data_IF_664649001144
#
_entry.id   IF_664649001144
#
_cell.length_a   1.000
_cell.length_b   1.000
_cell.length_c   1.000
_cell.angle_alpha   90.00
_cell.angle_beta   90.00
_cell.angle_gamma   90.00
#
_symmetry.space_group_name_H-M   'P 1'
#
loop_
_entity.id
_entity.type
_entity.pdbx_description
1 polymer ?
#
# COMPACT_ATOMS: atom_id res chain seq x y z
N UNK A 1 -28.35 -16.81 -22.91
CA UNK A 1 -27.15 -16.17 -22.74
C UNK A 1 -27.71 -14.27 -23.04
N UNK A 2 -27.75 -13.54 -21.63
CA UNK A 2 -28.24 -12.13 -21.62
C UNK A 2 -27.80 -11.29 -20.57
N UNK A 3 -26.99 -11.97 -19.72
CA UNK A 3 -27.06 -11.28 -18.01
C UNK A 3 -25.80 -10.94 -17.86
N UNK A 4 -24.56 -10.82 -18.52
CA UNK A 4 -23.49 -9.87 -18.59
C UNK A 4 -23.18 -8.64 -19.27
N UNK A 5 -24.10 -8.44 -19.74
CA UNK A 5 -24.09 -6.76 -20.52
C UNK A 5 -24.28 -5.88 -19.76
N UNK A 6 -25.06 -6.06 -18.34
CA UNK A 6 -25.26 -4.82 -17.46
C UNK A 6 -23.84 -4.37 -16.64
N UNK A 7 -22.69 -5.25 -16.60
CA UNK A 7 -21.67 -4.13 -15.63
C UNK A 7 -21.12 -3.52 -16.76
N UNK A 8 -21.53 -2.95 -17.35
CA UNK A 8 -20.48 -1.71 -18.16
C UNK A 8 -21.06 -0.31 -18.51
N UNK A 9 -21.91 -0.12 -17.33
CA UNK A 9 -22.77 1.13 -17.35
C UNK A 9 -21.93 1.96 -16.08
N UNK A 10 -21.25 1.59 -15.07
CA UNK A 10 -20.84 2.26 -13.75
C UNK A 10 -20.19 3.46 -14.09
N UNK A 11 -19.81 4.18 -15.22
CA UNK A 11 -18.95 5.34 -15.67
C UNK A 11 -19.03 5.96 -14.95
N UNK A 12 -20.68 6.46 -14.67
CA UNK A 12 -21.38 7.66 -14.41
C UNK A 12 -21.80 7.72 -12.56
N UNK A 13 -21.60 7.13 -11.98
CA UNK A 13 -22.09 6.99 -10.62
C UNK A 13 -20.58 6.33 -9.31
N UNK A 14 -20.10 7.12 -9.64
CA UNK A 14 -18.93 6.54 -7.94
C UNK A 14 -19.52 6.63 -6.61
N UNK A 15 -20.66 6.85 -6.39
CA UNK A 15 -21.86 6.49 -5.42
C UNK A 15 -21.88 4.98 -4.33
N UNK A 16 -21.73 4.21 -5.43
CA UNK A 16 -22.33 2.99 -5.42
C UNK A 16 -22.39 2.06 -5.18
N UNK A 17 -20.79 1.45 -6.13
CA UNK A 17 -20.10 0.40 -6.21
C UNK A 17 -19.20 0.08 -4.86
N UNK A 18 -18.97 -0.69 -3.75
CA UNK A 18 -18.61 -1.07 -2.58
C UNK A 18 -17.57 -1.64 -3.19
N UNK A 19 -15.89 -1.07 -3.08
CA UNK A 19 -14.88 -1.48 -3.46
C UNK A 19 -14.82 -2.98 -2.89
N UNK A 20 -14.23 -4.03 -3.43
CA UNK A 20 -14.09 -5.68 -2.94
C UNK A 20 -12.99 -5.46 -1.87
N UNK A 21 -12.99 -6.31 -0.68
CA UNK A 21 -11.70 -6.14 0.05
C UNK A 21 -10.80 -6.50 -0.16
N UNK A 22 -9.61 -5.96 -0.52
CA UNK A 22 -8.10 -6.43 -1.19
C UNK A 22 -7.49 -6.55 -0.07
N UNK A 23 -7.65 -6.22 1.22
CA UNK A 23 -6.56 -6.45 2.98
C UNK A 23 -5.46 -7.28 2.41
N UNK A 24 -5.86 -8.48 2.13
CA UNK A 24 -4.79 -9.33 1.72
C UNK A 24 -3.42 -9.02 0.87
N UNK A 25 -3.88 -8.14 -0.10
CA UNK A 25 -2.82 -7.56 -1.06
C UNK A 25 -1.52 -6.80 -0.33
N UNK A 26 -2.21 -5.53 1.09
CA UNK A 26 -0.74 -5.54 1.51
C UNK A 26 -0.41 -5.73 2.25
N UNK A 27 -1.06 -7.39 3.03
CA UNK A 27 0.18 -8.58 3.43
C UNK A 27 1.04 -8.82 2.81
N UNK A 28 1.43 -8.88 1.30
CA UNK A 28 2.51 -8.89 0.62
C UNK A 28 2.49 -10.46 0.64
N UNK A 29 1.82 -11.69 1.13
CA UNK A 29 1.90 -12.90 1.27
C UNK A 29 3.17 -13.54 2.45
N UNK A 30 2.94 -12.25 3.51
CA UNK A 30 3.76 -12.35 4.79
C UNK A 30 5.46 -11.89 4.56
N UNK A 31 5.48 -11.67 3.43
CA UNK A 31 6.93 -11.05 3.30
C UNK A 31 7.12 -9.90 3.42
N UNK A 32 8.40 -9.25 3.63
CA UNK A 32 8.49 -7.76 4.28
C UNK A 32 8.48 -7.58 2.81
N UNK A 33 7.90 -5.53 2.43
CA UNK A 33 8.57 -4.81 1.47
C UNK A 33 9.88 -4.55 1.64
N UNK A 34 10.78 -4.47 0.74
CA UNK A 34 11.82 -4.53 0.53
C UNK A 34 12.30 -3.13 -0.18
N UNK A 35 13.53 -2.06 0.42
CA UNK A 35 13.95 -1.00 -0.24
C UNK A 35 14.91 -0.28 0.17
N UNK A 36 15.42 0.82 0.01
CA UNK A 36 15.83 1.82 0.49
C UNK A 36 15.43 3.34 1.10
N UNK A 37 16.18 3.84 2.52
CA UNK A 37 15.89 5.03 3.10
C UNK A 37 17.55 5.64 2.97
N UNK A 38 16.95 7.47 3.00
CA UNK A 38 17.82 8.22 2.63
C UNK A 38 18.75 8.08 1.80
N UNK A 39 19.92 9.16 1.76
CA UNK A 39 20.55 9.24 0.76
C UNK A 39 21.77 8.66 0.48
N UNK A 40 22.00 8.11 1.52
CA UNK A 40 23.18 6.63 1.15
C UNK A 40 22.70 5.47 0.92
N UNK A 41 21.27 4.70 0.49
CA UNK A 41 20.24 4.26 -0.05
C UNK A 41 20.32 2.58 1.01
N UNK A 42 20.48 3.25 2.04
CA UNK A 42 20.63 2.38 3.02
C UNK A 42 19.32 1.12 3.08
N UNK A 43 19.57 0.24 3.50
CA UNK A 43 18.59 -0.75 3.52
C UNK A 43 17.59 -0.43 4.43
N UNK A 44 15.83 -0.85 3.78
CA UNK A 44 15.04 -0.60 4.60
C UNK A 44 14.29 -2.12 4.18
N UNK A 45 13.16 -2.45 5.22
CA UNK A 45 12.71 -3.95 5.45
C UNK A 45 11.62 -3.40 6.05
N UNK A 46 10.00 -3.19 5.42
CA UNK A 46 8.82 -3.04 5.96
C UNK A 46 7.99 -3.94 5.42
N UNK A 47 7.29 -4.82 6.96
CA UNK A 47 6.36 -5.76 7.18
C UNK A 47 4.94 -5.59 7.36
N UNK A 48 3.91 -5.37 6.88
CA UNK A 48 2.86 -5.47 7.33
C UNK A 48 2.36 -7.02 7.51
N UNK A 49 2.17 -6.74 8.65
CA UNK A 49 1.05 -8.00 9.54
C UNK A 49 -0.67 -7.87 9.09
N UNK A 50 -1.14 -7.08 9.61
CA UNK A 50 -2.55 -6.81 9.47
C UNK A 50 -2.94 -5.90 9.02
N UNK A 51 -3.81 -6.14 8.27
CA UNK A 51 -4.35 -5.16 7.08
C UNK A 51 -5.80 -5.28 7.28
N UNK A 52 -6.62 -4.46 7.61
CA UNK A 52 -8.34 -4.30 7.44
C UNK A 52 -8.78 -2.70 6.87
N UNK A 53 -9.85 -3.49 6.09
CA UNK A 53 -10.64 -2.54 5.52
C UNK A 53 -11.48 -1.64 6.20
N UNK A 54 -11.32 -0.20 5.93
CA UNK A 54 -12.03 0.49 6.82
C UNK A 54 -13.37 0.45 6.63
N UNK A 55 -14.47 -0.31 7.30
CA UNK A 55 -16.18 -0.23 7.14
C UNK A 55 -16.99 0.96 6.68
N UNK A 56 -16.51 2.24 7.32
CA UNK A 56 -17.00 3.48 6.72
C UNK A 56 -16.54 3.59 5.21
N UNK A 57 -15.59 3.47 4.76
CA UNK A 57 -14.59 3.77 3.38
C UNK A 57 -13.86 2.81 2.83
N UNK A 58 -14.41 2.41 2.12
CA UNK A 58 -13.82 0.73 1.59
C UNK A 58 -12.73 1.09 0.81
N UNK A 59 -12.34 2.40 0.62
CA UNK A 59 -10.91 2.66 -0.36
C UNK A 59 -9.91 3.11 1.15
N UNK A 60 -9.99 2.57 2.21
CA UNK A 60 -9.27 2.98 3.07
C UNK A 60 -8.76 1.18 3.96
N UNK A 61 -7.40 1.26 4.49
CA UNK A 61 -7.14 0.41 4.57
C UNK A 61 -6.18 0.35 6.40
N UNK A 62 -6.75 0.12 7.31
CA UNK A 62 -5.72 0.26 8.79
C UNK A 62 -4.61 -0.69 8.44
N UNK A 63 -3.65 -0.76 8.78
CA UNK A 63 -2.40 -1.83 8.79
C UNK A 63 -1.70 -1.62 10.26
N UNK A 64 -1.11 -2.48 10.38
CA UNK A 64 -0.03 -2.99 11.31
C UNK A 64 1.11 -3.81 11.04
N UNK A 65 2.23 -3.27 11.64
CA UNK A 65 3.72 -4.27 11.03
C UNK A 65 4.69 -3.62 11.82
N UNK A 66 5.71 -3.95 10.77
CA UNK A 66 6.90 -3.54 11.61
C UNK A 66 8.05 -3.08 10.54
N UNK A 67 8.99 -1.99 10.66
CA UNK A 67 10.14 -1.35 9.98
C UNK A 67 11.32 -2.14 10.48
N UNK A 68 12.36 -2.36 9.59
CA UNK A 68 13.42 -2.57 10.03
C UNK A 68 14.44 -1.79 8.99
N UNK A 69 15.73 -0.73 9.53
CA UNK A 69 16.52 -0.28 9.32
C UNK A 69 17.81 -1.13 10.05
N UNK A 70 18.80 -1.05 9.08
CA UNK A 70 19.97 -2.03 9.71
C UNK A 70 19.58 -3.24 10.57
N UNK A 71 19.56 -2.31 12.03
CA UNK A 71 19.82 -3.68 12.88
C UNK A 71 18.35 -3.00 14.07
N UNK A 72 17.47 -2.35 13.80
CA UNK A 72 16.36 -1.25 14.71
C UNK A 72 15.17 -2.06 14.24
N UNK A 73 14.38 -2.35 15.08
CA UNK A 73 13.02 -2.83 14.68
C UNK A 73 11.88 -2.09 15.20
N UNK A 74 11.34 -0.92 14.65
CA UNK A 74 9.84 -0.11 15.16
C UNK A 74 8.55 -1.30 14.44
N UNK A 75 7.64 -1.07 15.67
CA UNK A 75 6.65 -1.83 15.30
C UNK A 75 6.02 -0.03 14.69
N UNK A 76 4.85 -0.32 14.08
CA UNK A 76 4.44 0.58 13.17
C UNK A 76 2.97 0.53 13.05
N UNK A 77 2.18 1.38 12.65
CA UNK A 77 1.03 1.15 12.89
C UNK A 77 0.43 2.40 11.42
N UNK A 78 -0.60 2.08 10.60
CA UNK A 78 -0.77 3.58 10.14
C UNK A 78 -1.85 3.13 8.60
N UNK A 79 -2.08 3.34 7.70
CA UNK A 79 -2.97 3.85 6.81
C UNK A 79 -2.99 4.24 5.17
N UNK A 80 -3.88 3.15 4.58
CA UNK A 80 -3.61 3.31 3.27
C UNK A 80 -4.77 3.83 2.41
N UNK A 81 -4.79 4.74 1.67
CA UNK A 81 -5.52 5.37 1.12
C UNK A 81 -6.10 5.17 -0.25
N UNK A 82 -6.43 4.62 -1.18
CA UNK A 82 -7.07 4.79 -2.14
C UNK A 82 -6.90 5.46 -2.39
N UNK A 83 -6.53 6.38 -4.04
CA UNK A 83 -6.96 7.85 -4.74
C UNK A 83 -7.61 7.60 -5.81
N UNK A 84 -7.27 6.63 -6.54
CA UNK A 84 -7.39 6.79 -8.13
C UNK A 84 -7.44 5.06 -8.42
N UNK A 85 -8.36 4.41 -9.45
CA UNK A 85 -8.50 3.47 -9.73
C UNK A 85 -8.01 3.46 -11.55
N UNK A 86 -7.47 2.66 -12.08
CA UNK A 86 -6.93 3.08 -13.36
C UNK A 86 -6.88 1.83 -14.34
N UNK A 87 -8.52 0.88 -14.86
CA UNK A 87 -8.54 0.09 -15.71
C UNK A 87 -7.76 -0.02 -16.74
N UNK A 88 -6.92 -1.18 -17.70
CA UNK A 88 -6.43 -1.39 -18.45
C UNK A 88 -6.49 -2.45 -19.02
N UNK A 89 -6.15 -2.35 -20.34
CA UNK A 89 -6.72 -3.97 -21.08
C UNK A 89 -5.97 -5.09 -20.80
N UNK A 90 -4.62 -5.03 -20.24
CA UNK A 90 -3.87 -5.76 -20.07
C UNK A 90 -2.77 -5.73 -18.88
N UNK A 91 -3.31 -4.81 -18.15
CA UNK A 91 -2.81 -4.33 -16.64
C UNK A 91 -3.74 -3.27 -16.07
N UNK A 92 -4.20 -3.70 -14.90
CA UNK A 92 -5.02 -2.39 -14.19
C UNK A 92 -3.93 -1.68 -13.34
N UNK A 93 -4.29 -0.43 -12.92
CA UNK A 93 -3.22 0.30 -12.11
C UNK A 93 -4.23 0.80 -10.82
N UNK A 94 -3.84 0.64 -9.14
CA UNK A 94 -4.14 1.71 -8.70
C UNK A 94 -3.04 2.92 -8.52
N UNK A 95 -3.69 3.85 -7.42
CA UNK A 95 -2.58 4.77 -6.65
C UNK A 95 -3.57 5.10 -5.56
N UNK A 96 -2.46 5.44 -5.12
CA UNK A 96 -3.17 5.85 -3.28
C UNK A 96 -2.15 6.81 -2.69
N UNK A 97 -2.18 7.01 -1.78
CA UNK A 97 -1.45 7.76 -0.39
C UNK A 97 -1.31 6.89 1.11
N UNK A 98 -0.15 6.70 1.73
CA UNK A 98 0.46 5.75 2.77
C UNK A 98 0.49 6.89 3.93
N UNK A 99 0.29 6.50 5.53
CA UNK A 99 0.67 6.66 6.41
C UNK A 99 1.16 5.78 7.23
N UNK A 100 1.86 5.54 7.69
CA UNK A 100 2.47 4.86 8.90
C UNK A 100 3.81 5.47 9.83
N UNK A 101 3.46 5.74 10.95
CA UNK A 101 3.23 6.22 12.33
C UNK A 101 4.22 4.91 13.01
N UNK A 102 5.91 4.89 13.49
CA UNK A 102 6.63 4.18 14.07
C UNK A 102 6.19 4.86 15.48
N UNK A 103 5.76 3.52 16.75
CA UNK A 103 5.94 3.25 17.90
C UNK A 103 7.33 4.37 18.40
N UNK A 104 6.55 5.93 19.39
CA UNK A 104 7.58 7.11 19.88
C UNK A 104 8.44 5.97 20.56
N UNK A 105 9.38 5.61 20.26
CA UNK A 105 10.81 5.34 21.79
C UNK A 105 12.38 6.19 21.18
N UNK A 106 12.08 7.55 20.89
CA UNK A 106 12.97 8.66 20.80
C UNK A 106 13.12 8.82 19.34
N UNK A 107 14.49 9.36 19.14
CA UNK A 107 15.09 10.27 18.03
C UNK A 107 15.09 9.14 16.89
N UNK A 108 15.22 7.91 16.72
CA UNK A 108 15.01 7.08 15.79
C UNK A 108 13.98 6.69 15.41
N UNK A 109 12.62 6.94 15.70
CA UNK A 109 11.34 6.42 15.39
C UNK A 109 10.45 7.77 14.60
N UNK A 110 10.12 7.62 13.75
CA UNK A 110 9.18 8.60 12.70
C UNK A 110 8.16 7.86 12.29
N UNK A 111 7.22 8.92 10.89
CA UNK A 111 6.54 8.94 10.58
C UNK A 111 6.72 8.38 8.76
N UNK A 112 6.40 7.34 7.64
CA UNK A 112 6.41 7.10 6.54
C UNK A 112 5.60 8.39 6.21
N UNK A 113 5.31 9.05 5.03
CA UNK A 113 3.94 9.08 4.20
C UNK A 113 4.71 9.70 2.76
N UNK A 114 3.69 8.95 1.84
CA UNK A 114 3.85 8.88 0.36
C UNK A 114 2.63 8.49 -0.42
N UNK A 115 3.01 8.19 -1.35
CA UNK A 115 2.54 7.46 -2.76
C UNK A 115 2.52 6.01 -2.47
N UNK A 116 1.75 5.19 -3.47
CA UNK A 116 1.83 4.04 -3.61
C UNK A 116 1.18 3.81 -5.18
N UNK A 117 1.67 2.89 -5.89
CA UNK A 117 1.14 2.21 -7.39
C UNK A 117 1.22 0.95 -6.73
N UNK A 118 0.46 0.44 -6.96
CA UNK A 118 -0.34 -1.13 -7.48
C UNK A 118 -0.63 -1.32 -8.74
N UNK A 119 -0.03 -2.14 -9.63
CA UNK A 119 -0.02 -2.91 -10.68
C UNK A 119 -0.37 -4.10 -10.75
N UNK A 120 -1.24 -4.51 -11.06
CA UNK A 120 -1.67 -5.63 -11.10
C UNK A 120 -2.03 -6.33 -12.56
N UNK A 121 -2.21 -7.50 -12.75
CA UNK A 121 -2.64 -8.15 -13.90
C UNK A 121 -3.64 -9.36 -13.42
N UNK A 122 -5.19 -9.27 -14.37
CA UNK A 122 -6.18 -9.72 -13.84
C UNK A 122 -6.32 -10.82 -15.05
N UNK A 123 -6.72 -12.07 -14.47
CA UNK A 123 -6.80 -13.19 -15.91
C UNK A 123 -8.48 -13.40 -15.39
N UNK A 124 -8.94 -13.19 -16.41
CA UNK A 124 -10.75 -13.12 -16.53
C UNK A 124 -11.31 -14.73 -16.48
N UNK A 125 -10.06 -15.67 -16.94
CA UNK A 125 -10.26 -17.10 -17.00
C UNK A 125 -10.72 -17.49 -16.30
N UNK A 126 -9.26 -17.19 -14.71
CA UNK A 126 -9.27 -17.89 -13.74
C UNK A 126 -9.60 -17.26 -12.28
N UNK A 127 -10.17 -15.72 -12.77
CA UNK A 127 -10.09 -14.84 -11.56
C UNK A 127 -9.87 -14.94 -10.65
N UNK A 128 -7.89 -14.73 -11.07
CA UNK A 128 -6.81 -14.41 -10.36
C UNK A 128 -5.64 -13.43 -10.78
N UNK A 129 -5.31 -12.84 -9.75
CA UNK A 129 -3.99 -11.87 -9.97
C UNK A 129 -2.58 -13.01 -10.60
N UNK A 130 -2.21 -12.91 -11.58
CA UNK A 130 -1.31 -13.37 -12.12
C UNK A 130 0.06 -12.84 -12.06
N UNK A 131 0.04 -11.51 -11.93
CA UNK A 131 1.36 -10.52 -11.44
C UNK A 131 1.05 -9.31 -11.06
N UNK A 132 1.45 -9.42 -9.32
CA UNK A 132 1.42 -7.90 -9.16
C UNK A 132 2.96 -7.12 -8.51
N UNK A 133 2.93 -5.82 -9.08
CA UNK A 133 3.92 -5.16 -8.28
C UNK A 133 3.47 -3.90 -7.08
N UNK A 134 3.91 -3.67 -6.32
CA UNK A 134 3.42 -2.85 -5.45
C UNK A 134 4.90 -1.80 -5.12
N UNK A 135 4.77 -0.60 -5.61
CA UNK A 135 5.57 0.15 -4.73
C UNK A 135 5.04 1.13 -4.15
N UNK A 136 6.05 1.58 -2.99
CA UNK A 136 5.59 2.81 -1.96
C UNK A 136 6.90 4.01 -2.55
N UNK A 137 6.69 4.83 -2.68
CA UNK A 137 7.66 6.04 -3.16
C UNK A 137 7.46 7.30 -1.84
N UNK A 138 8.04 7.65 -1.00
CA UNK A 138 7.79 8.65 -0.02
C UNK A 138 8.88 9.26 0.65
N UNK A 139 8.44 9.68 1.84
CA UNK A 139 9.59 10.34 3.22
C UNK A 139 9.30 9.57 4.27
N UNK A 140 10.43 9.36 4.55
CA UNK A 140 10.39 9.30 6.32
C UNK A 140 10.72 10.46 7.10
N UNK A 141 9.86 11.02 8.34
CA UNK A 141 10.98 11.97 9.07
C UNK A 141 10.67 11.63 10.38
N UNK A 142 11.61 11.85 11.64
CA UNK A 142 11.57 11.63 12.64
C UNK A 142 11.06 12.23 13.61
N UNK A 143 10.10 11.87 14.73
CA UNK A 143 9.23 12.83 15.34
C UNK A 143 9.90 14.17 16.00
N UNK A 144 10.85 14.24 16.32
CA UNK A 144 11.82 15.37 16.78
C UNK A 144 11.65 16.47 15.12
N UNK A 145 11.46 15.92 14.46
CA UNK A 145 11.76 16.73 12.95
C UNK A 145 12.83 17.09 13.15
N UNK A 146 13.99 16.87 13.76
CA UNK A 146 15.37 16.62 13.21
C UNK A 146 15.87 15.68 11.67
N UNK A 147 15.32 14.59 10.83
CA UNK A 147 15.63 13.80 10.15
C UNK A 147 14.52 14.24 9.34
N UNK A 148 15.05 13.88 7.84
CA UNK A 148 14.17 13.76 6.63
C UNK A 148 14.66 13.02 5.72
N UNK A 149 14.28 11.48 5.65
CA UNK A 149 14.80 10.66 4.01
C UNK A 149 13.60 10.48 3.50
N UNK A 150 14.22 10.21 1.93
CA UNK A 150 13.48 9.35 0.97
C UNK A 150 13.25 7.98 1.24
N UNK A 151 12.15 7.56 0.91
CA UNK A 151 11.53 6.20 1.09
C UNK A 151 11.69 5.90 0.05
N UNK A 152 12.08 4.51 -0.64
CA UNK A 152 11.09 4.29 -1.69
C UNK A 152 10.97 2.08 -1.48
N UNK A 153 9.93 1.92 -1.23
CA UNK A 153 9.89 0.20 -0.85
C UNK A 153 8.99 -0.72 -2.24
N UNK A 154 9.59 -1.71 -2.28
CA UNK A 154 8.74 -2.36 -3.03
C UNK A 154 8.65 -3.88 -2.77
N UNK A 155 7.82 -4.90 -3.70
CA UNK A 155 7.53 -6.16 -3.02
C UNK A 155 8.17 -7.07 -3.76
N UNK A 156 9.04 -7.56 -4.27
CA UNK A 156 10.01 -8.23 -4.90
C UNK A 156 11.72 -8.68 -4.14
#
# INVERSE_FOLDING_TARGET
MKKLLLLLILVSNFALAQMPNISNVWLNNSKPYTGTIGNKKQEIKLKINTSEQNNKNDQEYFVSGYSLVDKTYAKLEGSLKITKYKDGKKKSTMYGEYEFAEENKGKHSGVFRGKFVYTFKWNKTTEKIEAQDIEFVGDWKSYDGTLDFKTRLQNH
#
